data_IF_248440496712
#
_entry.id   IF_248440496712
#
_cell.length_a   1.000
_cell.length_b   1.000
_cell.length_c   1.000
_cell.angle_alpha   90.00
_cell.angle_beta   90.00
_cell.angle_gamma   90.00
#
_symmetry.space_group_name_H-M   'P 1'
#
loop_
_entity.id
_entity.type
_entity.pdbx_description
1 polymer ?
#
# COMPACT_ATOMS: atom_id res chain seq x y z
N UNK A 1 -19.13 -28.56 66.65
CA UNK A 1 -18.60 -28.39 65.61
C UNK A 1 -19.71 -27.49 64.69
N UNK A 2 -18.36 -26.60 64.77
CA UNK A 2 -19.26 -25.10 64.35
C UNK A 2 -18.56 -24.71 62.89
N UNK A 3 -20.31 -24.27 62.48
CA UNK A 3 -19.74 -24.11 60.64
C UNK A 3 -19.70 -23.05 60.67
N UNK A 4 -18.72 -22.72 59.88
CA UNK A 4 -18.37 -20.98 59.54
C UNK A 4 -19.10 -20.48 58.32
N UNK A 5 -19.65 -19.77 57.63
CA UNK A 5 -20.25 -19.26 56.72
C UNK A 5 -19.16 -18.51 55.72
N UNK A 6 -18.49 -18.74 55.04
CA UNK A 6 -17.62 -18.48 54.11
C UNK A 6 -18.67 -17.28 53.34
N UNK A 7 -18.37 -15.49 53.38
CA UNK A 7 -18.85 -14.49 52.63
C UNK A 7 -18.40 -14.86 51.08
N UNK A 8 -19.19 -14.75 50.01
CA UNK A 8 -18.87 -14.48 48.63
C UNK A 8 -18.57 -13.21 48.15
N UNK A 9 -17.51 -12.85 47.87
CA UNK A 9 -17.30 -11.80 47.45
C UNK A 9 -17.17 -11.62 45.84
N UNK A 10 -18.24 -10.96 45.50
CA UNK A 10 -18.77 -10.52 43.98
C UNK A 10 -17.62 -10.16 43.30
N UNK A 11 -16.83 -10.40 42.77
CA UNK A 11 -15.68 -9.62 41.81
C UNK A 11 -16.41 -8.84 40.71
N UNK A 12 -16.88 -7.61 40.88
CA UNK A 12 -16.96 -6.69 39.90
C UNK A 12 -16.17 -6.50 38.71
N UNK A 13 -16.22 -7.32 37.41
CA UNK A 13 -15.57 -7.42 36.58
C UNK A 13 -15.52 -5.83 35.74
N UNK A 14 -14.47 -5.22 35.91
CA UNK A 14 -14.57 -3.90 35.36
C UNK A 14 -15.15 -3.74 33.84
N UNK A 15 -16.23 -2.82 33.61
CA UNK A 15 -16.77 -2.77 32.18
C UNK A 15 -15.32 -3.04 30.92
N UNK A 16 -15.66 -3.81 30.33
CA UNK A 16 -15.52 -3.86 28.92
C UNK A 16 -14.43 -2.32 28.31
N UNK A 17 -13.41 -2.61 27.91
CA UNK A 17 -12.49 -1.57 27.20
C UNK A 17 -13.43 -0.67 26.17
N UNK A 18 -14.08 -0.20 26.24
CA UNK A 18 -14.52 0.80 25.37
C UNK A 18 -13.79 0.44 24.11
N UNK A 19 -14.24 -0.53 22.70
CA UNK A 19 -13.36 -0.90 21.46
C UNK A 19 -12.74 1.30 21.10
N UNK A 20 -11.74 0.49 21.10
CA UNK A 20 -11.32 2.12 20.00
C UNK A 20 -12.28 2.24 18.79
N UNK A 21 -13.02 3.45 18.25
CA UNK A 21 -13.98 3.95 17.42
C UNK A 21 -11.89 3.75 16.23
N UNK A 22 -11.99 2.62 15.71
CA UNK A 22 -10.31 2.78 14.93
C UNK A 22 -11.02 4.19 13.90
N UNK A 23 -10.01 5.16 14.39
CA UNK A 23 -10.00 5.99 13.16
C UNK A 23 -9.34 5.72 11.81
N UNK A 24 -10.02 5.72 10.87
CA UNK A 24 -9.76 5.19 9.53
C UNK A 24 -8.10 6.21 9.08
N UNK A 25 -7.43 5.19 8.79
CA UNK A 25 -5.83 5.51 8.56
C UNK A 25 -6.37 6.38 7.10
N UNK A 26 -6.00 7.83 7.18
CA UNK A 26 -5.81 8.76 6.11
C UNK A 26 -4.69 8.63 5.16
N UNK A 27 -5.20 8.98 4.25
CA UNK A 27 -4.30 8.83 2.87
C UNK A 27 -2.86 9.47 3.15
N UNK A 28 -2.43 10.58 3.49
CA UNK A 28 -1.59 11.54 4.22
C UNK A 28 -0.71 10.33 5.02
N UNK A 29 -1.58 9.43 5.73
CA UNK A 29 -0.64 8.80 6.68
C UNK A 29 -0.07 7.37 6.09
N UNK A 30 -1.22 6.56 4.91
CA UNK A 30 -0.57 5.79 4.24
C UNK A 30 0.88 5.81 3.28
N UNK A 31 0.34 6.99 2.72
CA UNK A 31 1.63 7.73 1.66
C UNK A 31 2.87 8.01 2.31
N UNK A 32 3.12 9.06 3.87
CA UNK A 32 4.06 9.08 4.61
C UNK A 32 4.49 7.50 4.43
N UNK A 33 4.23 6.52 5.26
CA UNK A 33 4.43 5.30 5.91
C UNK A 33 5.23 4.48 4.22
N UNK A 34 4.63 4.70 3.45
CA UNK A 34 5.45 4.27 2.30
C UNK A 34 6.36 5.01 1.07
N UNK A 35 6.29 6.41 1.66
CA UNK A 35 7.54 7.10 1.65
C UNK A 35 8.92 6.36 2.74
N UNK A 36 8.49 6.50 4.12
CA UNK A 36 9.36 6.01 5.05
C UNK A 36 10.14 4.65 4.67
N UNK A 37 9.24 3.60 4.52
CA UNK A 37 9.18 2.43 3.67
C UNK A 37 10.20 2.57 2.77
N UNK A 38 10.32 3.36 1.60
CA UNK A 38 10.75 3.43 0.26
C UNK A 38 12.18 3.44 0.59
N UNK A 39 12.34 4.83 1.24
CA UNK A 39 13.94 5.62 1.40
C UNK A 39 14.12 4.74 2.73
N UNK A 40 13.70 3.48 3.48
CA UNK A 40 14.30 2.45 4.44
C UNK A 40 14.96 1.49 3.75
N UNK A 41 14.53 1.35 2.49
CA UNK A 41 14.96 0.08 1.57
C UNK A 41 16.06 1.22 0.09
N UNK A 42 15.63 1.99 -0.20
CA UNK A 42 16.00 2.65 -1.00
C UNK A 42 17.76 2.86 -0.81
N UNK A 43 18.68 2.71 -1.41
CA UNK A 43 20.57 2.62 -1.25
C UNK A 43 21.01 4.26 -1.33
N UNK A 44 19.87 4.89 -1.83
CA UNK A 44 20.55 6.30 -2.99
C UNK A 44 19.60 7.35 -2.46
N UNK A 45 20.32 8.35 -2.32
CA UNK A 45 19.01 9.49 -2.33
C UNK A 45 18.06 9.57 -3.31
N UNK A 46 16.70 10.05 -2.09
CA UNK A 46 15.70 9.83 -2.94
C UNK A 46 15.58 11.94 -3.14
N UNK A 47 15.02 12.76 -4.44
CA UNK A 47 15.18 13.84 -4.56
C UNK A 47 13.72 14.40 -4.07
N UNK A 48 13.17 15.87 -3.92
CA UNK A 48 11.69 15.94 -4.53
C UNK A 48 11.37 15.63 -5.50
N UNK A 49 11.63 15.60 -6.66
CA UNK A 49 11.31 15.20 -8.08
C UNK A 49 10.62 13.39 -7.95
N UNK A 50 11.42 12.98 -7.72
CA UNK A 50 11.52 11.50 -7.63
C UNK A 50 9.96 11.27 -6.13
N UNK A 51 10.58 12.04 -4.91
CA UNK A 51 8.92 11.71 -3.98
C UNK A 51 7.69 12.04 -4.53
N UNK A 52 7.45 13.26 -5.41
CA UNK A 52 6.14 13.49 -5.89
C UNK A 52 6.15 12.29 -6.86
N UNK A 53 6.88 11.77 -7.46
CA UNK A 53 6.84 10.44 -8.89
C UNK A 53 6.04 9.44 -8.16
N UNK A 54 6.89 8.98 -6.42
CA UNK A 54 6.77 7.81 -5.81
C UNK A 54 5.63 8.58 -5.31
N UNK A 55 5.02 9.33 -4.58
CA UNK A 55 3.41 9.84 -4.47
C UNK A 55 2.36 9.71 -5.52
N UNK A 56 2.67 10.01 -6.50
CA UNK A 56 1.99 10.21 -7.52
C UNK A 56 1.51 8.89 -7.77
N UNK A 57 2.41 7.51 -8.18
CA UNK A 57 2.20 6.49 -8.37
C UNK A 57 1.68 5.85 -7.35
N UNK A 58 1.25 5.67 -6.28
CA UNK A 58 0.78 5.19 -5.20
C UNK A 58 -0.69 5.55 -4.79
N UNK A 59 -0.79 6.79 -4.79
CA UNK A 59 -1.84 7.59 -5.06
C UNK A 59 -3.02 7.13 -5.45
N UNK A 60 -2.60 6.98 -6.82
CA UNK A 60 -3.93 6.27 -7.92
C UNK A 60 -4.14 4.88 -7.22
N UNK A 61 -3.36 4.15 -6.64
CA UNK A 61 -3.74 3.14 -6.01
C UNK A 61 -4.64 2.80 -4.83
N UNK A 62 -3.84 4.04 -3.97
CA UNK A 62 -4.60 4.29 -2.76
C UNK A 62 -5.89 4.80 -2.49
N UNK A 63 -6.04 6.04 -3.40
CA UNK A 63 -7.47 6.56 -3.40
C UNK A 63 -8.47 5.12 -4.33
N UNK A 64 -8.19 4.35 -4.95
CA UNK A 64 -9.01 4.18 -5.53
C UNK A 64 -9.49 2.48 -4.77
N UNK A 65 -8.54 1.87 -3.79
CA UNK A 65 -8.81 1.06 -2.85
C UNK A 65 -9.43 1.65 -1.69
N UNK A 66 -9.21 3.09 -1.36
CA UNK A 66 -10.30 3.69 0.02
C UNK A 66 -11.09 4.10 -0.44
N UNK A 67 -11.61 4.31 -1.73
CA UNK A 67 -12.80 4.38 -2.23
C UNK A 67 -13.93 3.49 -2.60
N UNK A 68 -13.28 2.57 -3.30
CA UNK A 68 -14.37 0.98 -3.36
C UNK A 68 -14.40 0.56 -1.40
N UNK A 69 -13.84 0.38 -0.90
CA UNK A 69 -13.68 0.54 0.71
C UNK A 69 -14.76 1.25 1.32
N UNK A 70 -14.76 2.41 1.36
CA UNK A 70 -15.74 3.17 1.98
C UNK A 70 -17.32 2.98 1.16
N UNK A 71 -16.96 2.56 0.01
CA UNK A 71 -18.50 2.32 -0.89
C UNK A 71 -18.82 0.71 -0.02
N UNK A 72 -18.08 -0.12 -0.19
CA UNK A 72 -18.80 -1.67 0.18
C UNK A 72 -18.71 -2.22 1.44
N UNK A 73 -17.95 -1.62 2.27
CA UNK A 73 -17.99 -1.73 3.73
C UNK A 73 -17.27 -0.27 4.15
N UNK A 74 -18.47 0.43 4.75
CA UNK A 74 -18.47 2.03 5.69
C UNK A 74 -17.60 1.44 7.08
N UNK A 75 -16.60 1.97 7.12
CA UNK A 75 -16.33 1.89 8.39
C UNK A 75 -14.81 1.31 8.02
N UNK A 76 -14.64 0.59 7.15
CA UNK A 76 -13.56 -0.59 7.05
C UNK A 76 -11.59 0.34 7.21
N UNK A 77 -11.03 -0.29 7.72
CA UNK A 77 -9.84 0.52 7.50
C UNK A 77 -8.98 -0.53 7.06
N UNK A 78 -8.79 -0.13 5.67
CA UNK A 78 -7.92 -0.88 4.66
C UNK A 78 -6.48 -1.59 5.29
N UNK A 79 -6.14 -0.13 5.79
CA UNK A 79 -4.79 -0.21 6.28
C UNK A 79 -4.54 -0.98 7.25
N UNK A 80 -4.91 -0.73 8.08
CA UNK A 80 -4.70 -1.72 9.72
C UNK A 80 -5.62 -2.71 9.71
N UNK A 81 -6.24 -3.39 8.86
CA UNK A 81 -6.91 -4.60 8.97
C UNK A 81 -6.51 -5.60 9.36
N UNK A 82 -6.46 -6.60 10.36
CA UNK A 82 -5.76 -7.28 10.35
C UNK A 82 -5.46 -8.37 9.34
N UNK A 83 -6.68 -8.70 8.41
CA UNK A 83 -6.86 -9.62 7.17
C UNK A 83 -6.63 -8.59 5.81
N UNK A 84 -5.63 -7.57 6.48
CA UNK A 84 -5.82 -6.67 4.93
C UNK A 84 -4.40 -7.33 4.72
N UNK A 85 -4.03 -8.02 3.45
CA UNK A 85 -3.13 -7.89 2.91
C UNK A 85 -2.62 -7.00 1.92
N UNK A 86 -3.39 -5.89 2.48
CA UNK A 86 -2.97 -4.28 1.29
C UNK A 86 -2.32 -3.60 1.91
N UNK A 87 -1.99 -3.48 3.02
CA UNK A 87 -0.50 -2.29 2.92
C UNK A 87 0.79 -3.13 2.89
N UNK A 88 0.90 -4.81 3.25
CA UNK A 88 1.74 -5.37 3.05
C UNK A 88 2.21 -5.91 1.56
N UNK A 89 1.11 -5.87 1.29
CA UNK A 89 1.47 -6.05 -0.54
C UNK A 89 1.99 -4.29 -1.13
N UNK A 90 1.24 -2.89 -0.55
CA UNK A 90 1.73 -2.17 -1.24
C UNK A 90 3.16 -1.86 -0.58
N UNK A 91 3.34 -2.12 0.54
CA UNK A 91 5.24 -1.51 0.84
C UNK A 91 6.21 -2.78 0.26
N UNK A 92 5.24 -3.69 -0.09
CA UNK A 92 6.40 -5.06 -0.99
C UNK A 92 6.39 -4.47 -2.28
N UNK A 93 5.53 -4.04 -2.88
CA UNK A 93 5.80 -3.20 -4.06
C UNK A 93 6.95 -1.66 -3.93
N UNK A 94 6.01 -1.20 -2.87
CA UNK A 94 7.44 0.10 -2.21
C UNK A 94 8.95 -0.20 -2.57
N UNK A 95 9.25 -1.63 -2.09
CA UNK A 95 10.34 -2.06 -1.42
C UNK A 95 11.01 -2.70 -3.43
N UNK A 96 10.08 -3.62 -3.60
CA UNK A 96 10.43 -3.67 -5.07
C UNK A 96 11.13 -2.67 -6.02
N UNK A 97 10.49 -1.83 -5.87
CA UNK A 97 10.69 -0.19 -6.86
C UNK A 97 12.12 -0.09 -5.93
N UNK A 98 11.82 0.27 -5.04
CA UNK A 98 13.30 1.19 -4.09
C UNK A 98 14.48 0.38 -4.44
N UNK A 99 14.37 -1.39 -4.66
CA UNK A 99 15.84 -1.93 -4.85
C UNK A 99 15.76 -1.58 -6.63
N UNK A 100 14.85 -1.23 -6.91
CA UNK A 100 15.31 -1.34 -8.60
C UNK A 100 15.58 0.27 -8.78
N UNK A 101 15.15 0.92 -8.70
CA UNK A 101 15.12 2.56 -8.42
C UNK A 101 16.90 2.59 -8.09
N UNK A 102 17.25 1.96 -7.15
CA UNK A 102 18.68 2.26 -6.41
C UNK A 102 19.60 1.23 -7.07
N UNK A 103 19.15 0.33 -8.04
CA UNK A 103 20.33 -0.31 -9.31
C UNK A 103 20.15 0.71 -10.11
N UNK A 104 19.29 1.22 -10.94
CA UNK A 104 19.25 2.23 -12.38
C UNK A 104 19.45 3.47 -11.98
N UNK A 105 19.81 4.02 -10.47
CA UNK A 105 20.36 5.04 -10.49
C UNK A 105 21.66 5.35 -10.28
N UNK A 106 22.86 4.11 -9.66
CA UNK A 106 23.85 3.63 -9.46
C UNK A 106 24.45 4.16 -8.30
N UNK A 107 25.39 5.12 -8.45
CA UNK A 107 26.29 5.86 -8.00
C UNK A 107 25.14 7.50 -7.79
N UNK A 108 24.41 7.91 -8.50
CA UNK A 108 23.68 8.59 -8.43
C UNK A 108 22.00 8.93 -7.62
N UNK A 109 21.61 10.20 -7.60
CA UNK A 109 20.22 10.50 -6.94
C UNK A 109 18.91 9.56 -7.90
N UNK A 110 17.86 9.30 -6.83
CA UNK A 110 17.01 8.44 -7.54
C UNK A 110 15.56 10.04 -7.78
N UNK A 111 15.68 10.37 -8.80
CA UNK A 111 14.97 11.32 -9.55
C UNK A 111 13.55 10.72 -10.14
N UNK A 112 12.89 11.34 -10.68
CA UNK A 112 11.28 11.08 -11.08
C UNK A 112 11.97 10.00 -12.21
N UNK A 113 12.59 10.26 -13.22
CA UNK A 113 12.84 9.78 -14.43
C UNK A 113 13.42 8.61 -13.93
N UNK A 114 14.15 8.28 -13.34
CA UNK A 114 14.81 6.68 -12.51
C UNK A 114 13.38 5.83 -11.96
N UNK A 115 12.59 6.76 -10.96
CA UNK A 115 12.05 6.05 -10.37
C UNK A 115 10.60 5.81 -11.02
N UNK A 116 9.89 6.45 -12.07
CA UNK A 116 9.21 6.12 -13.12
C UNK A 116 10.04 4.85 -14.23
N UNK A 117 10.75 4.94 -14.50
CA UNK A 117 11.71 3.67 -14.85
C UNK A 117 11.50 2.52 -13.97
N UNK A 118 11.98 2.48 -13.06
CA UNK A 118 11.72 1.40 -11.76
C UNK A 118 10.58 0.67 -11.59
N UNK A 119 9.61 2.44 -11.51
CA UNK A 119 7.95 1.71 -11.57
C UNK A 119 7.83 1.08 -12.41
N UNK A 120 7.83 1.38 -13.82
CA UNK A 120 7.38 0.71 -14.82
C UNK A 120 7.51 -1.18 -14.54
N UNK A 121 9.23 -1.36 -14.32
CA UNK A 121 9.77 -2.55 -14.26
C UNK A 121 9.51 -3.65 -13.43
N UNK A 122 8.83 -2.99 -12.50
CA UNK A 122 8.51 -3.53 -10.81
C UNK A 122 6.96 -3.90 -11.40
N UNK A 123 5.69 -2.94 -11.66
CA UNK A 123 4.61 -2.85 -12.25
C UNK A 123 4.27 -4.00 -13.28
N UNK A 124 5.08 -3.73 -14.42
CA UNK A 124 4.88 -5.42 -15.68
C UNK A 124 6.11 -6.43 -15.17
N UNK A 125 6.63 -6.69 -14.30
CA UNK A 125 6.64 -7.78 -13.37
C UNK A 125 5.60 -8.47 -12.42
N UNK A 126 5.11 -7.48 -11.85
CA UNK A 126 4.44 -7.94 -10.98
C UNK A 126 2.74 -7.95 -11.87
N UNK A 127 2.46 -7.27 -13.41
CA UNK A 127 1.80 -7.41 -14.00
C UNK A 127 1.54 -8.75 -14.71
N UNK A 128 2.73 -9.73 -14.89
CA UNK A 128 3.02 -11.03 -15.42
C UNK A 128 1.68 -11.96 -14.73
N UNK A 129 1.56 -11.35 -13.54
CA UNK A 129 0.68 -11.93 -12.69
C UNK A 129 -0.52 -11.55 -12.45
N UNK A 130 -0.95 -10.61 -13.21
CA UNK A 130 -2.62 -10.01 -13.35
C UNK A 130 -2.92 -10.28 -14.62
N UNK A 131 -2.57 -11.02 -15.68
CA UNK A 131 -2.93 -11.07 -16.89
C UNK A 131 -3.22 -9.29 -17.44
N UNK A 132 -1.99 -9.02 -17.69
CA UNK A 132 -2.07 -7.76 -19.09
C UNK A 132 -1.05 -7.95 -19.56
N UNK A 133 -1.64 -7.62 -21.39
CA UNK A 133 -0.72 -7.99 -22.44
C UNK A 133 0.15 -6.91 -22.95
N UNK A 134 1.29 -6.67 -22.57
CA UNK A 134 2.43 -5.62 -23.25
C UNK A 134 3.20 -6.20 -24.84
N UNK A 135 2.84 -5.43 -25.75
CA UNK A 135 3.47 -5.52 -26.85
C UNK A 135 4.24 -4.49 -27.14
N UNK A 136 5.31 -4.93 -28.26
CA UNK A 136 6.32 -3.42 -28.46
C UNK A 136 6.73 -2.52 -27.88
N UNK A 137 7.09 -2.43 -26.45
CA UNK A 137 7.49 -1.17 -25.31
C UNK A 137 6.01 -0.31 -25.23
N UNK A 138 4.75 -0.70 -25.42
CA UNK A 138 3.42 -0.25 -25.32
C UNK A 138 2.52 -0.70 -24.39
N UNK A 139 1.87 -0.45 -23.51
CA UNK A 139 0.61 -1.29 -22.92
C UNK A 139 -0.31 -1.21 -24.00
N UNK A 140 -0.57 -2.80 -24.82
CA UNK A 140 -1.78 -2.95 -25.37
C UNK A 140 -3.00 -3.11 -24.53
N UNK A 141 -4.47 -2.09 -24.42
CA UNK A 141 -5.03 -2.13 -23.34
C UNK A 141 -6.49 -2.41 -24.35
N UNK A 142 -6.68 -4.17 -24.00
CA UNK A 142 -7.83 -4.62 -24.27
C UNK A 142 -8.44 -5.02 -23.04
N UNK A 143 -9.97 -3.90 -23.28
CA UNK A 143 -10.82 -3.84 -22.61
C UNK A 143 -11.37 -4.60 -21.73
N UNK A 144 -11.46 -6.41 -22.04
CA UNK A 144 -11.62 -7.58 -21.29
C UNK A 144 -10.45 -8.10 -20.25
N UNK A 145 -9.15 -7.47 -19.73
CA UNK A 145 -8.70 -8.47 -19.39
C UNK A 145 -8.13 -7.55 -18.09
N UNK A 146 -8.65 -6.42 -17.76
CA UNK A 146 -9.02 -5.10 -16.42
C UNK A 146 -9.30 -5.98 -15.12
N UNK A 147 -8.91 -7.19 -14.90
CA UNK A 147 -9.17 -7.91 -13.70
C UNK A 147 -7.99 -7.84 -12.90
N UNK A 148 -7.10 -7.09 -12.47
CA UNK A 148 -6.20 -6.91 -11.25
C UNK A 148 -6.50 -5.78 -10.50
N UNK A 149 -6.29 -5.56 -8.56
CA UNK A 149 -7.02 -4.91 -8.47
C UNK A 149 -5.87 -3.83 -7.98
N UNK A 150 -4.78 -3.75 -8.20
CA UNK A 150 -3.54 -2.62 -7.92
C UNK A 150 -3.17 -2.22 -9.13
N UNK A 151 -2.98 -2.83 -10.44
CA UNK A 151 -2.17 -2.71 -11.82
C UNK A 151 -2.70 -1.65 -12.70
N UNK A 152 -4.10 -1.30 -12.97
CA UNK A 152 -4.71 -0.62 -14.25
C UNK A 152 -4.24 0.70 -13.68
N UNK A 153 -4.34 1.44 -13.06
CA UNK A 153 -4.72 2.88 -13.04
C UNK A 153 -2.92 3.84 -13.20
N UNK A 154 -1.62 3.16 -12.49
CA UNK A 154 -0.37 3.65 -13.20
C UNK A 154 0.18 3.58 -14.55
N UNK A 155 -0.37 2.21 -15.09
CA UNK A 155 0.15 1.55 -16.29
C UNK A 155 -0.62 2.27 -17.44
N UNK A 156 -1.63 2.90 -16.91
CA UNK A 156 -2.73 3.35 -18.00
C UNK A 156 -2.16 4.64 -18.12
N UNK A 157 -1.39 5.51 -17.25
CA UNK A 157 -0.90 7.08 -17.36
C UNK A 157 0.33 6.55 -17.62
N UNK A 158 0.92 5.12 -18.05
CA UNK A 158 2.25 5.39 -18.90
C UNK A 158 2.15 4.92 -20.23
N UNK A 159 1.07 4.57 -20.79
CA UNK A 159 0.76 3.96 -22.01
C UNK A 159 0.80 4.73 -22.82
N UNK A 160 0.98 6.25 -22.83
CA UNK A 160 0.57 7.18 -23.90
C UNK A 160 1.69 7.52 -24.94
#
# INVERSE_FOLDING_TARGET
MSASKKKSKAKNKPKSKKHPTSRQTSLAEMRKEVLDHFVAKARQPLTSSGQAALTAMFDITLKRFKRSAAAKAPGLDIWTTKKGKFRTFILNEARKIANVASSDAGSGSIDAQVLNGAGLKVMLKTNANCQVAVSDGKLILDGSQFHGPVCSGFLEQQAV
#
